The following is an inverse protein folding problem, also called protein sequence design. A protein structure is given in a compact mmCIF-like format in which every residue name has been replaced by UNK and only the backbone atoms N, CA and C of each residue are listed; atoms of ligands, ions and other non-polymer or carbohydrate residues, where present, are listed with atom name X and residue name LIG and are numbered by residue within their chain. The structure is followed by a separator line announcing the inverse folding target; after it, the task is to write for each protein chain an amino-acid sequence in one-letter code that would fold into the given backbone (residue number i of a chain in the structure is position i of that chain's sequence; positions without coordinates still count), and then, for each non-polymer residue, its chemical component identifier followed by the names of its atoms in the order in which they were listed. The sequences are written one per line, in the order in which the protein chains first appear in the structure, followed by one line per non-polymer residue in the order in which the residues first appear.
data_IF_907035856757
#
_entry.id   IF_907035856757
#
_cell.length_a   1.000
_cell.length_b   1.000
_cell.length_c   1.000
_cell.angle_alpha   90.00
_cell.angle_beta   90.00
_cell.angle_gamma   90.00
#
_symmetry.space_group_name_H-M   'P 1'
#
loop_
_entity.id
_entity.type
_entity.pdbx_description
1 polymer ?
#
# COMPACT_ATOMS: atom_id res chain seq x y z
N UNK A 1 -20.14 1.27 19.89
CA UNK A 1 -18.83 0.16 19.06
C UNK A 1 -18.48 1.71 18.07
N UNK A 2 -17.37 2.16 18.25
CA UNK A 2 -17.12 2.69 17.43
C UNK A 2 -17.11 2.25 15.46
N UNK A 3 -16.94 2.68 14.76
CA UNK A 3 -17.24 1.98 13.75
C UNK A 3 -16.03 3.17 12.91
N UNK A 4 -14.86 2.47 12.96
CA UNK A 4 -13.85 2.81 12.21
C UNK A 4 -14.38 3.26 10.50
N UNK A 5 -15.18 4.09 10.29
CA UNK A 5 -14.78 4.43 8.87
C UNK A 5 -13.66 3.67 8.04
N UNK A 6 -13.51 2.70 7.98
CA UNK A 6 -12.51 2.40 6.58
C UNK A 6 -12.11 3.23 5.55
N UNK A 7 -11.43 4.74 5.47
CA UNK A 7 -11.15 5.52 4.47
C UNK A 7 -10.32 4.13 3.79
N UNK A 8 -10.68 3.91 2.13
CA UNK A 8 -10.26 2.95 0.96
C UNK A 8 -8.74 2.82 1.53
N UNK A 9 -8.06 4.02 2.24
CA UNK A 9 -6.42 3.71 1.96
C UNK A 9 -6.16 2.81 3.16
N UNK A 10 -6.82 2.80 4.46
CA UNK A 10 -6.31 2.15 5.35
C UNK A 10 -5.70 0.65 5.47
N UNK A 11 -6.47 -0.10 4.44
CA UNK A 11 -6.20 -1.29 4.03
C UNK A 11 -5.16 -1.60 3.17
N UNK A 12 -5.35 -0.95 2.56
CA UNK A 12 -4.33 -0.35 0.87
C UNK A 12 -2.46 -0.03 1.69
N UNK A 13 -2.64 0.87 2.96
CA UNK A 13 -1.56 0.84 3.69
C UNK A 13 -0.76 -0.12 4.54
N UNK A 14 -1.89 -0.76 4.92
CA UNK A 14 -1.73 -2.20 5.79
C UNK A 14 -0.94 -3.33 4.56
N UNK A 15 -1.70 -3.50 3.78
CA UNK A 15 -1.07 -4.51 2.62
C UNK A 15 0.67 -4.12 2.21
N UNK A 16 1.25 -2.63 2.20
CA UNK A 16 2.13 -2.39 1.63
C UNK A 16 2.83 -2.08 3.30
N UNK A 17 2.53 -2.22 4.01
CA UNK A 17 3.12 -2.43 5.71
C UNK A 17 3.42 -3.93 5.82
N UNK A 18 2.94 -4.61 5.41
CA UNK A 18 2.69 -6.21 5.30
C UNK A 18 3.72 -6.72 4.96
N UNK A 19 3.59 -6.01 3.06
CA UNK A 19 4.58 -6.98 2.07
C UNK A 19 6.29 -6.37 2.93
N UNK A 20 6.40 -5.05 3.21
CA UNK A 20 7.38 -4.60 3.44
C UNK A 20 7.99 -5.75 4.89
N UNK A 21 7.07 -5.82 5.40
CA UNK A 21 7.73 -6.53 6.90
C UNK A 21 8.11 -7.69 6.23
N UNK A 22 7.19 -8.97 5.55
CA UNK A 22 7.62 -10.01 5.15
C UNK A 22 8.70 -10.19 3.98
N UNK A 23 8.99 -9.01 3.18
CA UNK A 23 10.11 -8.85 2.51
C UNK A 23 11.42 -9.17 3.46
N UNK A 24 11.16 -8.14 4.34
CA UNK A 24 12.83 -7.80 5.36
C UNK A 24 12.66 -9.25 5.99
N UNK A 25 11.61 -10.15 6.71
CA UNK A 25 11.87 -11.36 6.97
C UNK A 25 11.94 -12.14 6.07
N UNK A 26 11.92 -12.68 4.87
CA UNK A 26 12.15 -13.32 4.14
C UNK A 26 14.06 -13.15 3.49
N UNK A 27 14.22 -12.03 3.72
CA UNK A 27 15.66 -11.49 3.47
C UNK A 27 16.16 -11.92 4.32
N UNK A 28 16.20 -11.39 5.90
CA UNK A 28 16.57 -12.64 6.91
C UNK A 28 16.72 -13.73 6.69
N UNK A 29 15.94 -14.62 6.55
CA UNK A 29 15.65 -15.94 6.45
C UNK A 29 16.03 -16.60 5.24
N UNK A 30 17.16 -16.11 4.50
CA UNK A 30 17.98 -16.89 3.58
C UNK A 30 18.89 -17.77 4.07
N UNK A 31 19.23 -18.82 3.49
CA UNK A 31 20.59 -19.29 4.43
C UNK A 31 21.96 -18.98 3.36
N UNK A 32 22.80 -19.58 4.97
CA UNK A 32 23.89 -19.41 4.05
C UNK A 32 24.39 -20.75 3.53
N UNK A 33 25.78 -20.51 2.26
CA UNK A 33 26.05 -21.53 1.80
C UNK A 33 27.11 -22.69 2.40
N UNK A 34 26.74 -23.55 2.88
CA UNK A 34 27.93 -24.55 3.09
C UNK A 34 28.57 -24.86 1.80
N UNK A 35 29.70 -25.10 1.72
CA UNK A 35 30.47 -25.82 0.49
C UNK A 35 30.94 -26.83 0.76
N UNK A 36 30.56 -27.67 1.89
CA UNK A 36 31.47 -29.17 2.07
C UNK A 36 30.37 -29.96 1.53
N UNK A 37 31.09 -30.74 0.36
CA UNK A 37 30.81 -32.07 -0.16
C UNK A 37 30.10 -31.46 -1.31
N UNK A 38 29.97 -29.92 -2.09
CA UNK A 38 29.47 -29.34 -3.12
C UNK A 38 30.58 -29.59 -4.80
N UNK A 39 30.37 -29.82 -5.71
CA UNK A 39 31.18 -29.37 -6.67
C UNK A 39 32.28 -28.20 -7.13
N UNK A 40 33.14 -28.07 -7.41
CA UNK A 40 33.90 -26.87 -7.56
C UNK A 40 32.50 -25.64 -8.41
N UNK A 41 32.57 -24.78 -8.32
CA UNK A 41 32.14 -23.66 -8.58
C UNK A 41 30.21 -23.70 -8.14
N UNK A 42 29.88 -24.60 -7.53
CA UNK A 42 28.57 -24.75 -7.20
C UNK A 42 27.84 -23.83 -5.57
N UNK A 43 28.82 -23.79 -5.28
CA UNK A 43 29.52 -22.93 -4.15
C UNK A 43 29.03 -21.73 -4.31
N UNK A 44 29.65 -21.06 -5.22
CA UNK A 44 29.46 -19.41 -6.09
C UNK A 44 28.44 -19.42 -6.97
N UNK A 45 28.10 -19.92 -7.31
CA UNK A 45 26.45 -20.09 -8.12
C UNK A 45 25.51 -19.56 -7.02
N UNK A 46 25.31 -20.41 -5.81
CA UNK A 46 24.57 -20.74 -4.85
C UNK A 46 24.80 -19.15 -3.74
N UNK A 47 25.80 -18.59 -4.20
CA UNK A 47 25.64 -17.89 -2.70
C UNK A 47 25.92 -16.36 -3.62
N UNK A 48 25.81 -16.63 -5.83
CA UNK A 48 25.64 -15.52 -6.28
C UNK A 48 23.99 -15.47 -6.26
N UNK A 49 23.60 -16.62 -6.23
CA UNK A 49 21.70 -16.60 -6.34
C UNK A 49 20.98 -15.89 -5.35
N UNK A 50 21.49 -16.12 -3.92
CA UNK A 50 21.06 -16.14 -2.71
C UNK A 50 21.34 -14.64 -2.69
N UNK A 51 22.74 -14.04 -3.00
CA UNK A 51 23.13 -12.53 -2.62
C UNK A 51 22.16 -11.63 -3.92
N UNK A 52 21.37 -12.19 -4.86
CA UNK A 52 20.69 -10.86 -5.85
C UNK A 52 19.72 -11.95 -5.12
N UNK A 53 19.19 -12.47 -4.96
CA UNK A 53 17.73 -13.01 -3.92
C UNK A 53 17.73 -11.70 -2.80
N UNK A 54 18.52 -11.69 -1.83
CA UNK A 54 18.54 -10.68 -0.77
C UNK A 54 18.46 -9.14 -1.46
N UNK A 55 19.69 -8.89 -2.46
CA UNK A 55 18.85 -7.61 -3.00
C UNK A 55 17.65 -7.38 -3.38
N UNK A 56 17.22 -8.01 -3.78
CA UNK A 56 15.65 -8.22 -4.49
C UNK A 56 14.80 -8.03 -3.27
N UNK A 57 14.50 -8.96 -2.37
CA UNK A 57 13.66 -8.79 -1.24
C UNK A 57 14.12 -7.26 -0.82
N UNK A 58 15.15 -6.58 -0.22
CA UNK A 58 15.47 -5.75 0.37
C UNK A 58 14.82 -4.80 -0.48
N UNK A 59 14.98 -4.75 -1.75
CA UNK A 59 14.79 -3.44 -3.07
C UNK A 59 12.99 -3.44 -2.95
N UNK A 60 12.15 -4.47 -2.92
CA UNK A 60 10.84 -4.81 -2.62
C UNK A 60 10.31 -4.15 -1.38
N UNK A 61 11.38 -4.43 -0.26
CA UNK A 61 11.02 -4.05 1.18
C UNK A 61 11.18 -2.41 0.94
N UNK A 62 11.62 -1.80 0.47
CA UNK A 62 11.78 -0.22 0.57
C UNK A 62 10.27 0.33 -0.82
N UNK A 63 10.22 -0.70 -1.65
CA UNK A 63 9.08 -0.34 -2.68
C UNK A 63 8.07 -0.05 -1.92
N UNK A 64 7.96 -0.99 -1.18
CA UNK A 64 6.68 -1.19 -0.39
C UNK A 64 6.64 -0.27 0.87
N UNK A 65 7.56 0.26 1.32
CA UNK A 65 7.59 1.33 2.54
C UNK A 65 7.02 2.53 1.53
N UNK A 66 7.50 2.64 0.46
CA UNK A 66 7.12 4.22 -0.15
C UNK A 66 5.47 4.27 -0.56
N UNK A 67 5.20 2.79 -1.03
CA UNK A 67 3.38 2.51 -1.42
C UNK A 67 2.82 2.79 0.01
N UNK A 68 3.49 2.05 1.17
CA UNK A 68 2.71 2.80 2.48
C UNK A 68 2.79 4.06 2.92
N UNK A 69 3.83 4.83 2.66
CA UNK A 69 4.10 6.55 2.41
C UNK A 69 2.64 6.78 1.02
N UNK A 70 2.86 6.64 0.44
CA UNK A 70 1.94 7.33 -0.74
C UNK A 70 0.64 7.08 -0.53
N UNK A 71 -0.04 5.76 -0.41
CA UNK A 71 -1.42 5.47 0.12
C UNK A 71 -1.69 6.09 1.52
N UNK A 72 -0.89 6.32 2.08
CA UNK A 72 -0.96 7.43 3.25
C UNK A 72 -1.46 8.68 3.29
N UNK A 73 -0.35 9.36 2.30
CA UNK A 73 -0.47 10.90 1.24
C UNK A 73 -2.12 11.13 0.55
N UNK A 74 -2.43 9.83 0.22
CA UNK A 74 -4.01 10.07 -0.58
C UNK A 74 -5.18 9.71 0.12
N UNK A 75 -4.76 9.27 1.73
CA UNK A 75 -5.85 8.94 2.92
C UNK A 75 -5.97 10.49 3.22
N UNK A 76 -4.72 10.98 3.42
CA UNK A 76 -4.85 12.23 3.69
C UNK A 76 -5.84 13.36 2.90
N UNK A 77 -5.41 13.20 1.83
CA UNK A 77 -6.29 14.17 0.55
C UNK A 77 -7.32 14.22 0.91
N UNK A 78 -8.26 12.70 0.58
CA UNK A 78 -9.19 12.38 0.95
C UNK A 78 -10.08 12.98 1.82
N UNK A 79 -9.36 12.83 3.12
CA UNK A 79 -9.88 13.71 4.37
C UNK A 79 -10.35 14.93 4.11
N UNK A 80 -9.17 16.16 3.40
CA UNK A 80 -8.89 17.12 3.50
C UNK A 80 -10.13 17.31 2.23
N UNK A 81 -10.13 16.70 1.33
CA UNK A 81 -11.25 16.99 0.23
C UNK A 81 -12.73 16.36 0.92
N UNK A 82 -12.89 15.50 1.59
CA UNK A 82 -14.23 15.42 2.68
C UNK A 82 -14.86 16.47 3.12
N UNK A 83 -13.79 17.17 3.76
CA UNK A 83 -14.22 18.23 4.90
C UNK A 83 -14.29 19.46 4.49
N UNK A 84 -13.67 19.55 2.75
CA UNK A 84 -14.31 20.60 2.00
C UNK A 84 -15.55 20.95 1.39
N UNK A 85 -16.63 20.19 1.53
CA UNK A 85 -17.64 20.27 0.71
C UNK A 85 -18.55 19.90 1.52
N UNK A 86 -18.38 20.34 2.64
CA UNK A 86 -19.46 20.86 4.14
C UNK A 86 -20.34 21.73 3.26
N UNK A 87 -21.74 21.59 2.65
CA UNK A 87 -23.26 22.26 2.26
C UNK A 87 -23.01 22.30 0.80
N UNK A 88 -22.10 21.40 0.45
CA UNK A 88 -22.20 21.18 -1.40
C UNK A 88 -23.95 20.15 -1.53
N UNK A 89 -25.02 21.06 -1.63
CA UNK A 89 -26.14 20.40 -2.39
C UNK A 89 -25.60 19.53 -3.73
N UNK A 90 -25.68 18.43 -3.53
CA UNK A 90 -25.60 17.83 -5.14
C UNK A 90 -27.30 18.25 -5.13
N UNK A 91 -27.78 18.58 -6.33
CA UNK A 91 -28.46 19.20 -6.65
C UNK A 91 -29.47 18.14 -7.22
N UNK A 92 -28.51 16.77 -7.23
CA UNK A 92 -28.92 15.44 -7.76
C UNK A 92 -29.52 14.49 -6.58
N UNK A 93 -29.96 14.53 -5.01
CA UNK A 93 -30.48 14.31 -4.27
C UNK A 93 -32.07 14.55 -4.24
N UNK A 94 -32.89 14.14 -4.85
CA UNK A 94 -34.37 14.36 -5.06
C UNK A 94 -34.99 13.91 -4.06
N UNK A 95 -35.10 14.43 -3.37
CA UNK A 95 -35.75 13.97 -1.66
C UNK A 95 -36.86 13.76 -2.16
N UNK A 96 -37.89 12.62 -2.24
CA UNK A 96 -39.19 12.11 -2.78
C UNK A 96 -40.47 13.64 -1.96
N UNK A 97 -41.03 14.20 -2.65
CA UNK A 97 -42.00 14.89 -2.22
C UNK A 97 -41.25 16.78 -1.87
N UNK A 98 -40.03 17.11 -2.33
CA UNK A 98 -39.14 18.20 -2.64
C UNK A 98 -39.64 19.20 -3.70
N UNK A 99 -40.28 20.53 -3.69
CA UNK A 99 -40.44 20.84 -4.73
C UNK A 99 -39.29 21.51 -5.17
N UNK A 100 -38.59 21.61 -6.17
CA UNK A 100 -37.40 22.28 -7.27
C UNK A 100 -37.72 23.66 -7.00
N UNK A 101 -37.39 24.34 -6.43
CA UNK A 101 -37.31 25.77 -7.19
C UNK A 101 -36.60 26.31 -8.49
N UNK A 102 -37.21 27.22 -9.35
CA UNK A 102 -36.93 27.20 -10.50
C UNK A 102 -35.17 26.98 -11.21
N UNK A 103 -34.84 26.17 -12.36
CA UNK A 103 -33.89 25.32 -12.70
C UNK A 103 -33.10 26.97 -13.49
N UNK A 104 -31.85 27.38 -12.71
CA UNK A 104 -31.06 28.24 -13.15
C UNK A 104 -30.08 27.81 -13.64
N UNK A 105 -30.09 27.06 -15.43
CA UNK A 105 -28.23 27.08 -16.05
C UNK A 105 -27.46 27.63 -16.30
N UNK A 106 -26.53 27.38 -15.49
CA UNK A 106 -25.55 28.54 -16.16
C UNK A 106 -24.37 27.84 -16.99
#
# INVERSE_FOLDING_TARGET
MSSTIATTGDPIIQVHRGVAQSAREAAAGLPVVNSAGMRTGHAELLENALGETRKVLTELARVADIGARGAGALADQDCENAERFEGWESGELQRRGVPTGEVRVI
#
